data_IF_154750422688
#
_entry.id   IF_154750422688
#
_cell.length_a   1.000
_cell.length_b   1.000
_cell.length_c   1.000
_cell.angle_alpha   90.00
_cell.angle_beta   90.00
_cell.angle_gamma   90.00
#
_symmetry.space_group_name_H-M   'P 1'
#
loop_
_entity.id
_entity.type
_entity.pdbx_description
1 polymer ?
#
# COMPACT_ATOMS: atom_id res chain seq x y z
N UNK A 1 -16.44 4.85 -8.19
CA UNK A 1 -17.51 4.64 -8.48
C UNK A 1 -18.07 5.63 -6.84
N UNK A 2 -19.12 6.39 -7.03
CA UNK A 2 -20.12 7.11 -5.98
C UNK A 2 -20.27 5.96 -4.95
N UNK A 3 -20.06 6.04 -3.14
CA UNK A 3 -20.77 5.34 -2.41
C UNK A 3 -21.93 5.44 -2.40
N UNK A 4 -23.07 6.15 -2.84
CA UNK A 4 -24.41 5.84 -3.31
C UNK A 4 -25.01 4.53 -4.01
N UNK A 5 -23.94 4.22 -5.11
CA UNK A 5 -23.95 3.41 -6.30
C UNK A 5 -23.55 2.14 -6.17
N UNK A 6 -23.02 2.02 -4.86
CA UNK A 6 -22.23 0.38 -4.87
C UNK A 6 -23.21 -0.48 -4.86
N UNK A 7 -22.67 -1.28 -6.04
CA UNK A 7 -23.84 -2.64 -6.10
C UNK A 7 -23.46 -3.52 -5.21
N UNK A 8 -24.09 -4.23 -3.97
CA UNK A 8 -23.82 -5.28 -3.45
C UNK A 8 -22.79 -6.42 -3.28
N UNK A 9 -22.88 -6.68 -4.78
CA UNK A 9 -21.93 -8.13 -5.36
C UNK A 9 -22.03 -7.18 -6.61
N UNK A 10 -20.62 -8.22 -7.61
CA UNK A 10 -20.27 -8.21 -8.45
C UNK A 10 -20.58 -9.71 -9.41
N UNK A 11 -21.34 -9.66 -10.38
CA UNK A 11 -21.22 -11.23 -11.40
C UNK A 11 -20.30 -10.98 -11.98
N UNK A 12 -19.42 -11.84 -12.25
CA UNK A 12 -18.31 -11.98 -13.06
C UNK A 12 -18.26 -13.59 -13.67
N UNK A 13 -18.36 -13.60 -15.13
CA UNK A 13 -18.23 -14.76 -15.99
C UNK A 13 -17.41 -14.78 -15.87
N UNK A 14 -16.95 -16.32 -15.56
CA UNK A 14 -15.57 -17.09 -15.74
C UNK A 14 -15.57 -17.78 -17.18
N UNK A 15 -14.09 -17.64 -17.75
CA UNK A 15 -14.08 -18.70 -18.54
C UNK A 15 -13.62 -20.38 -18.10
N UNK A 16 -13.85 -20.99 -18.83
CA UNK A 16 -13.39 -22.92 -18.43
C UNK A 16 -12.07 -22.53 -18.09
N UNK A 17 -11.36 -23.04 -17.20
CA UNK A 17 -10.15 -22.85 -17.43
C UNK A 17 -9.34 -24.36 -18.07
N UNK A 18 -8.42 -24.16 -19.13
CA UNK A 18 -8.03 -25.07 -19.46
C UNK A 18 -6.89 -25.66 -18.69
N UNK A 19 -7.65 -27.51 -18.55
CA UNK A 19 -7.46 -28.44 -17.72
C UNK A 19 -5.72 -28.16 -17.14
N UNK A 20 -5.87 -28.80 -15.41
CA UNK A 20 -4.66 -29.17 -14.62
C UNK A 20 -4.86 -27.68 -13.80
N UNK A 21 -4.78 -26.89 -13.58
CA UNK A 21 -5.16 -25.90 -12.88
C UNK A 21 -6.34 -25.34 -12.08
N UNK A 22 -6.61 -25.37 -11.00
CA UNK A 22 -7.91 -24.40 -10.11
C UNK A 22 -7.08 -23.07 -10.07
N UNK A 23 -7.92 -21.91 -11.04
CA UNK A 23 -7.55 -20.70 -10.48
C UNK A 23 -7.84 -20.45 -9.23
N UNK A 24 -7.26 -19.33 -8.46
CA UNK A 24 -7.44 -18.75 -7.06
C UNK A 24 -7.96 -17.48 -7.63
N UNK A 25 -9.13 -17.64 -7.62
CA UNK A 25 -10.04 -15.92 -7.26
C UNK A 25 -10.60 -15.58 -6.08
N UNK A 26 -10.40 -14.23 -6.09
CA UNK A 26 -10.58 -13.17 -5.11
C UNK A 26 -12.12 -13.62 -4.53
N UNK A 27 -12.14 -13.63 -3.32
CA UNK A 27 -13.74 -13.51 -2.71
C UNK A 27 -14.62 -12.56 -2.38
N UNK A 28 -13.73 -11.14 -2.43
CA UNK A 28 -14.68 -10.49 -2.30
C UNK A 28 -14.09 -9.18 -3.15
N UNK A 29 -14.72 -8.45 -3.34
CA UNK A 29 -13.89 -6.55 -3.78
C UNK A 29 -14.55 -5.95 -2.37
N UNK A 30 -13.11 -5.19 -2.43
CA UNK A 30 -13.64 -3.89 -1.47
C UNK A 30 -13.92 -2.73 -2.26
N UNK A 31 -15.13 -1.41 -1.53
CA UNK A 31 -15.28 -0.63 -2.20
C UNK A 31 -14.70 0.27 -0.98
N UNK A 32 -12.93 0.69 -1.50
CA UNK A 32 -12.28 1.74 -0.50
C UNK A 32 -12.68 3.15 -0.94
N UNK A 33 -12.82 3.47 0.71
CA UNK A 33 -12.86 5.30 0.50
C UNK A 33 -12.07 6.07 1.37
N UNK A 34 -12.11 7.48 1.29
CA UNK A 34 -11.53 7.81 1.89
C UNK A 34 -12.31 8.24 3.49
N UNK A 35 -11.62 8.29 4.26
CA UNK A 35 -12.52 8.18 5.71
C UNK A 35 -12.48 10.00 5.70
N UNK A 36 -11.93 10.83 5.25
CA UNK A 36 -11.38 11.98 5.85
C UNK A 36 -12.62 13.08 4.67
N UNK A 37 -13.09 12.43 3.73
CA UNK A 37 -14.12 13.23 2.79
C UNK A 37 -15.53 12.66 3.29
N UNK A 38 -16.77 13.63 3.71
CA UNK A 38 -18.04 13.77 3.41
C UNK A 38 -19.12 13.48 2.72
N UNK A 39 -18.40 14.00 1.62
CA UNK A 39 -18.78 13.92 0.49
C UNK A 39 -18.57 13.45 -0.85
N UNK A 40 -19.67 12.50 -1.55
CA UNK A 40 -19.12 11.87 -2.90
C UNK A 40 -18.11 11.54 -3.42
N UNK A 41 -17.12 10.55 -2.01
CA UNK A 41 -16.22 10.43 -2.23
C UNK A 41 -16.25 9.11 -3.33
N UNK A 42 -15.04 9.04 -4.19
CA UNK A 42 -15.31 7.49 -5.17
C UNK A 42 -14.55 6.92 -4.48
N UNK A 43 -15.36 5.31 -4.41
CA UNK A 43 -14.53 4.33 -4.16
C UNK A 43 -13.93 3.82 -4.88
N UNK A 44 -12.46 3.35 -5.06
CA UNK A 44 -12.05 2.11 -5.51
C UNK A 44 -12.13 1.19 -4.86
N UNK A 45 -12.45 -0.11 -6.33
CA UNK A 45 -12.71 -1.14 -6.32
C UNK A 45 -11.50 -2.07 -6.22
N UNK A 46 -11.52 -2.89 -5.25
CA UNK A 46 -10.40 -4.23 -4.86
C UNK A 46 -10.63 -4.97 -4.76
N UNK A 47 -10.18 -6.11 -5.67
CA UNK A 47 -10.07 -7.69 -5.47
C UNK A 47 -9.13 -7.63 -4.36
N UNK A 48 -9.95 -8.81 -3.40
CA UNK A 48 -8.89 -9.41 -2.05
C UNK A 48 -9.65 -10.76 -2.22
N UNK A 49 -8.63 -11.52 -1.15
CA UNK A 49 -9.23 -12.80 -0.45
C UNK A 49 -9.08 -12.48 0.65
N UNK A 50 -10.56 -12.97 1.62
CA UNK A 50 -10.24 -12.42 3.31
C UNK A 50 -9.50 -13.08 3.99
N UNK A 51 -9.00 -14.42 3.52
CA UNK A 51 -7.80 -15.13 4.25
C UNK A 51 -6.44 -14.53 4.37
N UNK A 52 -6.46 -13.60 2.98
CA UNK A 52 -4.96 -12.43 3.35
C UNK A 52 -5.25 -11.41 4.64
N UNK A 53 -6.43 -10.67 4.53
CA UNK A 53 -6.96 -9.74 5.07
C UNK A 53 -6.88 -9.89 6.68
N UNK A 54 -7.05 -11.52 6.82
CA UNK A 54 -7.68 -11.74 8.05
C UNK A 54 -6.37 -12.11 8.80
N UNK A 55 -5.26 -12.51 7.87
CA UNK A 55 -4.07 -12.92 8.13
C UNK A 55 -2.97 -11.78 8.93
N UNK A 56 -3.49 -10.51 8.20
CA UNK A 56 -2.43 -9.57 8.40
C UNK A 56 -2.95 -8.26 8.92
N UNK A 57 -4.75 -8.01 9.01
CA UNK A 57 -5.27 -6.82 9.53
C UNK A 57 -5.97 -6.87 10.92
N UNK A 58 -5.49 -6.66 11.94
CA UNK A 58 -6.15 -7.64 12.93
C UNK A 58 -7.13 -6.07 13.79
N UNK A 59 -7.60 -5.28 12.94
CA UNK A 59 -8.69 -4.32 13.16
C UNK A 59 -9.69 -4.37 11.83
N UNK A 60 -9.31 -5.39 10.49
CA UNK A 60 -10.57 -5.73 9.35
C UNK A 60 -11.39 -6.44 10.21
N UNK A 61 -12.43 -6.33 9.52
CA UNK A 61 -14.19 -7.22 10.46
C UNK A 61 -14.01 -8.41 9.42
N UNK A 62 -14.26 -9.24 9.91
CA UNK A 62 -14.26 -10.96 9.61
C UNK A 62 -15.37 -11.21 8.41
N UNK A 63 -14.48 -11.33 7.23
CA UNK A 63 -15.25 -11.43 6.26
C UNK A 63 -15.72 -12.86 5.98
N UNK A 64 -17.33 -13.13 6.03
CA UNK A 64 -17.45 -14.76 5.56
C UNK A 64 -17.42 -15.07 4.44
N UNK A 65 -16.21 -16.19 4.27
CA UNK A 65 -16.19 -16.96 2.77
C UNK A 65 -17.39 -16.99 2.09
N UNK A 66 -17.94 -16.47 0.58
CA UNK A 66 -19.02 -17.12 0.07
C UNK A 66 -18.90 -18.32 -0.29
N UNK A 67 -19.96 -19.03 -0.40
CA UNK A 67 -20.17 -20.21 -1.04
C UNK A 67 -19.15 -20.77 -2.21
N UNK A 68 -18.77 -21.86 -2.17
CA UNK A 68 -17.98 -21.75 -3.84
C UNK A 68 -18.94 -22.28 -4.85
N UNK A 69 -18.44 -21.31 -5.91
CA UNK A 69 -19.18 -20.92 -7.33
C UNK A 69 -19.75 -22.42 -7.79
N UNK A 70 -20.87 -22.53 -7.56
CA UNK A 70 -21.34 -23.64 -8.44
C UNK A 70 -21.65 -23.10 -10.20
N UNK A 71 -21.45 -22.41 -10.65
CA UNK A 71 -21.65 -21.92 -12.08
C UNK A 71 -20.62 -21.26 -12.50
N UNK A 72 -20.85 -21.35 -13.93
CA UNK A 72 -19.54 -20.59 -14.74
C UNK A 72 -19.56 -18.64 -13.82
N UNK A 73 -19.80 -18.42 -12.96
CA UNK A 73 -20.01 -16.95 -12.48
C UNK A 73 -19.35 -16.88 -11.60
N UNK A 74 -19.09 -16.00 -11.07
CA UNK A 74 -18.32 -15.74 -9.85
C UNK A 74 -18.83 -14.30 -9.17
N UNK A 75 -19.81 -14.99 -8.24
CA UNK A 75 -20.52 -13.38 -7.25
C UNK A 75 -19.45 -13.17 -6.39
N UNK A 76 -18.94 -11.70 -6.21
CA UNK A 76 -18.34 -11.24 -5.28
C UNK A 76 -18.55 -10.38 -4.97
N UNK A 77 -19.58 -10.55 -3.04
CA UNK A 77 -20.23 -9.69 -2.12
C UNK A 77 -19.10 -8.14 -2.62
N UNK A 78 -19.42 -7.04 -1.91
CA UNK A 78 -18.94 -5.75 -2.01
C UNK A 78 -18.56 -5.14 -1.03
N UNK A 79 -17.74 -4.97 -0.08
CA UNK A 79 -17.43 -4.58 1.11
C UNK A 79 -16.97 -3.24 1.14
N UNK A 80 -18.20 -2.16 1.65
CA UNK A 80 -16.95 -0.52 1.82
C UNK A 80 -16.34 -0.60 2.62
N UNK A 81 -15.33 -0.07 2.18
CA UNK A 81 -14.43 0.45 3.65
C UNK A 81 -13.62 1.76 3.94
N UNK A 82 -13.56 2.62 4.47
CA UNK A 82 -13.30 3.75 4.85
C UNK A 82 -11.74 3.26 5.39
N UNK A 83 -10.85 4.02 5.18
CA UNK A 83 -9.09 4.37 5.02
C UNK A 83 -8.66 6.03 4.91
N UNK A 84 -7.40 6.55 5.63
CA UNK A 84 -7.27 7.75 5.50
C UNK A 84 -7.01 8.18 4.28
N UNK A 85 -6.47 6.98 3.21
CA UNK A 85 -5.68 7.35 1.71
C UNK A 85 -5.99 6.14 1.16
N UNK A 86 -7.53 6.28 0.21
CA UNK A 86 -7.56 5.38 -0.45
C UNK A 86 -6.59 4.83 -1.57
N UNK A 87 -5.28 5.81 -2.38
CA UNK A 87 -3.96 5.58 -2.72
C UNK A 87 -3.47 4.50 -2.23
N UNK A 88 -3.35 4.94 -1.26
CA UNK A 88 -2.09 3.95 -0.05
C UNK A 88 -2.48 2.26 0.04
N UNK A 89 -3.69 2.65 0.28
CA UNK A 89 -4.30 0.61 0.32
C UNK A 89 -4.08 -0.08 -0.88
N UNK A 90 -3.85 0.44 -1.82
CA UNK A 90 -3.18 -0.57 -2.93
C UNK A 90 -1.92 -0.76 -3.40
N UNK A 91 -0.75 0.22 -2.59
CA UNK A 91 0.02 -0.29 -2.30
C UNK A 91 0.48 -1.20 -0.70
N UNK A 92 -0.31 -1.23 0.26
CA UNK A 92 -0.68 -2.11 0.81
C UNK A 92 -1.15 -3.60 0.98
N UNK A 93 -2.32 -3.49 -0.10
CA UNK A 93 -2.67 -4.69 -0.44
C UNK A 93 -1.67 -5.19 -1.49
N UNK A 94 -0.98 -4.75 -2.58
CA UNK A 94 0.04 -5.37 -3.59
C UNK A 94 1.31 -6.20 -2.08
N UNK A 95 1.45 -5.63 -1.53
CA UNK A 95 2.29 -6.15 -0.19
C UNK A 95 2.11 -7.34 0.91
N UNK A 96 0.70 -7.08 0.79
CA UNK A 96 0.06 -7.86 1.65
C UNK A 96 0.12 -9.43 0.95
N UNK A 97 0.52 -9.66 -0.51
CA UNK A 97 0.15 -10.79 -1.11
C UNK A 97 1.93 -10.80 -1.92
N UNK A 98 2.60 -10.02 -1.62
CA UNK A 98 3.91 -10.10 -2.27
C UNK A 98 5.01 -10.00 -1.45
N UNK A 99 4.77 -9.31 -0.26
CA UNK A 99 5.76 -9.41 1.39
C UNK A 99 6.92 -8.61 0.14
N UNK A 100 6.99 -7.46 -0.99
CA UNK A 100 7.80 -6.70 -1.29
C UNK A 100 8.24 -5.51 -0.61
N UNK A 101 9.20 -5.60 0.28
CA UNK A 101 9.16 -4.40 0.52
C UNK A 101 9.87 -3.32 -0.18
N UNK A 102 10.52 -3.83 -1.69
CA UNK A 102 11.01 -2.76 -2.76
C UNK A 102 10.04 -2.47 -3.73
N UNK A 103 9.06 -3.19 -3.94
CA UNK A 103 7.87 -2.23 -4.61
C UNK A 103 6.89 -1.31 -3.17
N UNK A 104 7.23 -1.38 -1.82
CA UNK A 104 6.67 -0.05 -1.39
C UNK A 104 7.35 1.14 -0.95
N UNK A 105 8.61 0.62 -0.83
CA UNK A 105 9.57 1.61 -0.98
C UNK A 105 9.37 2.98 -2.26
N UNK A 106 9.46 2.28 -3.64
CA UNK A 106 9.49 2.57 -4.79
C UNK A 106 8.32 3.01 -4.99
N UNK A 107 6.84 3.03 -4.47
CA UNK A 107 5.47 3.51 -4.61
C UNK A 107 5.55 4.81 -3.87
N UNK A 108 6.75 4.90 -3.09
CA UNK A 108 6.25 6.23 -2.06
C UNK A 108 6.93 7.34 -2.71
N UNK A 109 8.81 6.69 -3.35
CA UNK A 109 9.31 7.99 -3.97
C UNK A 109 10.38 7.72 -4.31
N UNK A 110 11.36 7.91 -5.58
CA UNK A 110 12.44 7.15 -6.08
C UNK A 110 13.74 7.13 -5.44
N UNK A 111 14.24 5.95 -5.65
CA UNK A 111 15.64 5.78 -5.06
C UNK A 111 16.75 4.90 -5.98
N UNK A 112 17.30 4.77 -5.31
CA UNK A 112 18.45 4.11 -6.10
C UNK A 112 18.17 2.64 -6.63
N UNK A 113 18.10 2.73 -8.24
CA UNK A 113 17.92 1.05 -8.04
C UNK A 113 18.51 -0.25 -8.08
N UNK A 114 19.95 0.04 -7.37
CA UNK A 114 20.83 -1.03 -6.88
C UNK A 114 19.94 -1.23 -5.57
N UNK A 115 19.79 -0.01 -4.93
CA UNK A 115 19.63 0.01 -3.57
C UNK A 115 18.14 -1.09 -3.29
N UNK A 116 17.15 -0.61 -4.23
CA UNK A 116 15.55 -1.18 -4.11
C UNK A 116 16.27 -3.09 -5.09
N UNK A 117 16.98 -3.05 -6.11
CA UNK A 117 17.14 -4.34 -5.94
C UNK A 117 17.72 -5.82 -5.45
N UNK A 118 18.48 -4.55 -4.05
CA UNK A 118 19.14 -5.91 -2.78
C UNK A 118 17.87 -5.50 -1.21
N UNK A 119 16.79 -4.91 -1.64
CA UNK A 119 16.80 -4.42 -0.13
C UNK A 119 15.74 -5.80 0.35
N UNK A 120 16.14 -5.85 1.44
CA UNK A 120 15.58 -6.89 2.65
C UNK A 120 15.38 -6.32 3.64
N UNK A 121 15.12 -7.44 4.85
CA UNK A 121 14.95 -6.53 5.74
C UNK A 121 15.86 -6.08 6.66
N UNK A 122 16.99 -7.35 6.80
CA UNK A 122 18.44 -6.81 7.21
C UNK A 122 18.80 -5.99 6.31
N UNK A 123 18.56 -5.38 5.02
CA UNK A 123 19.63 -4.34 4.50
C UNK A 123 18.76 -3.06 4.80
N UNK A 124 17.27 -3.03 4.97
CA UNK A 124 16.36 -1.88 6.19
C UNK A 124 16.90 -1.69 6.77
N UNK A 125 17.27 -2.49 7.93
CA UNK A 125 17.61 -2.65 8.92
C UNK A 125 19.09 -1.88 9.37
N UNK A 126 20.00 -2.41 8.25
CA UNK A 126 21.61 -1.98 8.34
C UNK A 126 21.68 -0.67 7.94
N UNK A 127 20.73 -0.26 7.40
CA UNK A 127 20.47 1.36 6.89
C UNK A 127 19.79 2.16 7.59
N UNK A 128 19.10 1.86 8.50
CA UNK A 128 18.84 2.41 9.27
C UNK A 128 19.25 2.81 11.00
N UNK A 129 20.89 2.01 10.95
CA UNK A 129 22.17 1.93 11.98
C UNK A 129 23.11 3.20 11.09
N UNK A 130 22.84 3.19 9.76
CA UNK A 130 24.14 3.62 8.79
C UNK A 130 24.00 4.62 8.72
N UNK A 131 24.01 6.09 9.43
CA UNK A 131 24.45 7.87 8.87
C UNK A 131 24.74 7.97 7.99
N UNK A 132 25.63 7.22 7.38
CA UNK A 132 26.35 7.80 6.00
C UNK A 132 25.50 7.22 4.87
N UNK A 133 24.97 5.77 4.80
CA UNK A 133 23.95 5.30 4.27
C UNK A 133 22.32 6.32 3.51
N UNK A 134 22.44 6.62 5.16
CA UNK A 134 20.57 7.08 5.44
C UNK A 134 21.06 8.57 4.79
N UNK A 135 22.15 9.46 4.61
CA UNK A 135 22.77 10.45 4.12
C UNK A 135 22.54 10.54 2.43
N UNK A 136 23.10 9.59 1.95
CA UNK A 136 23.43 9.03 0.32
C UNK A 136 22.24 9.45 0.28
N UNK A 137 21.10 8.27 0.32
CA UNK A 137 19.84 8.25 0.08
C UNK A 137 18.84 9.79 0.23
N UNK A 138 19.17 10.05 1.69
CA UNK A 138 18.32 11.59 1.43
C UNK A 138 18.86 12.61 0.50
N UNK A 139 20.18 12.25 0.47
CA UNK A 139 21.10 13.23 -0.56
C UNK A 139 20.30 12.83 -2.25
N UNK A 140 20.18 11.66 -2.82
CA UNK A 140 19.81 11.49 -3.90
C UNK A 140 18.00 11.52 -4.20
N UNK A 141 17.28 11.20 -3.03
CA UNK A 141 15.87 11.98 -3.42
C UNK A 141 15.75 14.07 -2.97
N UNK A 142 16.25 14.18 -2.93
CA UNK A 142 16.60 15.77 -2.76
C UNK A 142 17.14 15.92 -4.08
N UNK A 143 18.32 15.44 -4.35
CA UNK A 143 18.50 15.94 -6.04
C UNK A 143 17.43 15.44 -7.00
N UNK A 144 16.83 13.96 -6.76
CA UNK A 144 16.13 13.65 -7.74
C UNK A 144 14.56 14.78 -7.34
N UNK A 145 14.22 15.61 -6.69
CA UNK A 145 13.44 16.14 -6.47
C UNK A 145 13.95 17.62 -6.43
N UNK A 146 14.52 17.77 -7.43
CA UNK A 146 15.63 19.12 -7.52
C UNK A 146 15.31 19.89 -6.38
N UNK A 147 15.47 19.29 -5.34
CA UNK A 147 15.55 20.65 -3.71
C UNK A 147 14.41 21.06 -4.04
N UNK A 148 13.05 20.76 -4.69
CA UNK A 148 12.24 21.15 -4.35
C UNK A 148 10.88 20.53 -2.91
N UNK A 149 11.10 22.18 -1.83
CA UNK A 149 10.43 21.40 -0.61
C UNK A 149 8.89 20.74 -1.09
N UNK A 150 8.19 21.07 -2.48
CA UNK A 150 6.76 21.04 -2.22
C UNK A 150 6.80 19.52 -2.41
N UNK A 151 7.93 18.97 -3.78
CA UNK A 151 8.00 17.68 -4.10
C UNK A 151 7.70 16.87 -2.72
N UNK A 152 9.08 17.68 -2.14
CA UNK A 152 9.45 16.60 -0.93
C UNK A 152 8.55 16.69 0.12
N UNK A 153 7.51 17.61 0.28
CA UNK A 153 6.10 17.62 1.25
C UNK A 153 5.48 16.38 1.12
N UNK A 154 5.50 16.43 -0.64
CA UNK A 154 4.50 15.43 -0.70
C UNK A 154 4.49 14.28 -0.87
N UNK A 155 5.86 13.86 -1.17
CA UNK A 155 6.37 12.41 -0.56
C UNK A 155 6.22 12.06 0.67
N UNK A 156 5.83 13.20 1.76
CA UNK A 156 5.91 13.09 3.03
C UNK A 156 4.69 12.72 3.26
N UNK A 157 4.02 13.38 3.07
CA UNK A 157 2.53 13.40 2.86
C UNK A 157 2.21 11.32 2.43
N UNK A 158 2.68 11.26 1.37
CA UNK A 158 2.30 9.75 1.23
C UNK A 158 3.17 8.47 1.98
N UNK A 159 4.20 9.09 2.48
CA UNK A 159 4.96 8.25 4.01
C UNK A 159 3.67 8.10 5.44
N UNK A 160 3.45 9.47 5.15
CA UNK A 160 2.19 9.66 6.46
C UNK A 160 1.07 8.73 6.03
N UNK A 161 0.43 9.12 5.04
CA UNK A 161 -0.73 8.32 4.55
C UNK A 161 -0.70 7.19 4.26
N UNK A 162 -0.16 6.38 3.89
CA UNK A 162 0.54 4.59 4.14
C UNK A 162 0.84 4.00 5.77
N UNK A 163 1.57 4.72 6.68
CA UNK A 163 1.45 4.84 8.02
C UNK A 163 0.04 4.96 8.44
N UNK A 164 -0.84 5.31 8.18
CA UNK A 164 -2.32 5.89 8.35
C UNK A 164 -3.04 4.71 8.50
N UNK A 165 -2.99 4.56 6.93
CA UNK A 165 -3.83 3.38 6.52
C UNK A 165 -3.38 1.84 7.27
N UNK A 166 -2.04 1.53 7.77
CA UNK A 166 -1.29 0.76 8.30
C UNK A 166 -1.90 0.57 9.83
N UNK A 167 -2.35 1.52 10.40
CA UNK A 167 -2.50 2.06 11.43
C UNK A 167 -4.35 1.34 11.77
N UNK A 168 -4.45 2.23 10.60
CA UNK A 168 -6.25 1.51 10.59
C UNK A 168 -6.62 0.62 10.18
N UNK A 169 -5.94 -0.47 9.50
CA UNK A 169 -6.05 -1.45 9.59
C UNK A 169 -5.79 -2.70 10.51
N UNK A 170 -4.88 -2.00 10.79
CA UNK A 170 -4.32 -3.01 12.53
C UNK A 170 -2.87 -4.00 11.70
N UNK A 171 -2.41 -3.41 10.76
CA UNK A 171 -1.33 -4.04 9.89
C UNK A 171 -0.06 -3.96 11.02
N UNK A 172 0.28 -5.39 11.40
CA UNK A 172 1.41 -6.33 12.22
C UNK A 172 2.63 -6.32 12.17
N UNK A 173 3.14 -6.61 10.37
CA UNK A 173 4.31 -6.92 9.77
C UNK A 173 4.78 -5.94 10.23
N UNK A 174 6.43 -6.95 10.80
CA UNK A 174 7.45 -5.93 11.06
C UNK A 174 8.67 -5.67 9.99
N UNK A 175 8.64 -5.88 9.23
CA UNK A 175 9.10 -5.28 7.84
C UNK A 175 8.97 -4.38 7.19
N UNK A 176 7.39 -4.29 7.43
CA UNK A 176 6.42 -3.34 7.18
C UNK A 176 6.73 -1.78 7.40
N UNK A 177 6.64 -1.89 8.68
CA UNK A 177 6.54 -1.00 9.95
C UNK A 177 7.97 -0.57 9.91
N UNK A 178 9.36 -1.45 9.81
CA UNK A 178 10.48 -1.00 9.83
C UNK A 178 10.92 -0.36 8.82
N UNK A 179 10.69 -0.91 7.18
CA UNK A 179 10.59 0.07 6.05
C UNK A 179 9.75 1.40 5.69
N UNK A 180 8.68 1.56 6.73
CA UNK A 180 8.08 2.92 6.36
C UNK A 180 8.62 3.46 7.99
N UNK A 181 9.59 3.30 8.43
CA UNK A 181 10.36 4.36 9.48
C UNK A 181 11.60 4.47 8.48
N UNK A 182 12.28 3.33 7.80
CA UNK A 182 13.22 4.13 6.99
C UNK A 182 13.07 5.16 5.88
N UNK A 183 11.71 4.89 5.73
CA UNK A 183 11.38 5.98 4.22
C UNK A 183 10.89 7.08 5.16
N UNK A 184 10.45 7.03 6.31
CA UNK A 184 10.66 8.78 7.16
C UNK A 184 11.89 8.93 7.68
N UNK A 185 12.89 8.63 7.88
CA UNK A 185 14.08 9.37 7.90
C UNK A 185 14.71 9.69 6.73
N UNK A 186 14.59 9.06 5.49
CA UNK A 186 15.04 9.11 4.36
C UNK A 186 14.51 10.51 3.96
N UNK A 187 13.22 10.67 3.81
CA UNK A 187 12.35 12.01 3.54
C UNK A 187 12.36 13.03 4.26
N UNK A 188 12.41 12.93 5.73
CA UNK A 188 12.97 14.08 6.71
C UNK A 188 14.24 14.43 6.24
N UNK A 189 15.43 13.74 6.58
CA UNK A 189 16.96 13.99 5.84
C UNK A 189 17.01 14.94 4.44
N UNK A 190 16.05 14.48 3.31
CA UNK A 190 15.94 14.94 2.46
C UNK A 190 15.63 16.81 2.09
N UNK A 191 14.68 17.15 2.92
CA UNK A 191 13.77 17.82 3.82
C UNK A 191 15.08 19.01 4.41
N UNK A 192 15.61 18.39 5.41
CA UNK A 192 16.79 19.10 5.70
C UNK A 192 17.91 19.64 5.04
N UNK A 193 18.24 18.59 4.21
CA UNK A 193 19.28 18.96 2.80
C UNK A 193 18.60 20.24 1.89
N UNK A 194 17.50 20.21 1.58
CA UNK A 194 16.62 20.87 0.62
C UNK A 194 16.67 22.90 1.02
N UNK A 195 16.78 22.81 2.52
CA UNK A 195 16.52 23.83 3.55
C UNK A 195 17.95 24.27 3.67
N UNK A 196 18.95 23.23 3.80
CA UNK A 196 20.41 23.78 4.11
C UNK A 196 21.11 24.74 2.53
N UNK A 197 20.69 23.65 1.80
CA UNK A 197 21.23 24.25 0.13
C UNK A 197 20.44 25.46 -0.35
N UNK A 198 19.49 25.79 0.29
CA UNK A 198 19.11 27.17 -0.03
C UNK A 198 19.35 28.38 0.22
N UNK A 199 20.23 28.25 1.56
CA UNK A 199 21.26 29.27 2.14
C UNK A 199 22.55 29.58 1.13
#
# INVERSE_FOLDING_TARGET
MPKSHLPPSLSIPLRAPPSRVTPTYPTHVLAVSSSRSSHDSQAIMVPVHSLVLAAQCARFPELRTPSMPVSHTLTLPVIPIAVPSPAAFTVLRSFMYDHRLDSVLKALFPLPANFLANLSHSTVRATMTSGQVLHQLSLYLCEASKYDLQTLTKHTAHVKDLWQDMVTLGLFDTELWDTIDLAWEIVLGAMNLAVVMRQ
#
